data_IF_197064966134
#
_entry.id   IF_197064966134
#
_cell.length_a   1.000
_cell.length_b   1.000
_cell.length_c   1.000
_cell.angle_alpha   90.00
_cell.angle_beta   90.00
_cell.angle_gamma   90.00
#
_symmetry.space_group_name_H-M   'P 1'
#
loop_
_entity.id
_entity.type
_entity.pdbx_description
1 polymer ?
#
# COMPACT_ATOMS: atom_id res chain seq x y z
N UNK A 1 -32.81 -25.55 -65.02
CA UNK A 1 -32.08 -25.53 -65.97
C UNK A 1 -30.79 -25.75 -65.94
N UNK A 2 -29.83 -26.69 -65.27
CA UNK A 2 -29.63 -27.87 -65.75
C UNK A 2 -28.56 -27.45 -67.39
N UNK A 3 -27.20 -28.08 -66.59
CA UNK A 3 -25.62 -28.34 -67.66
C UNK A 3 -26.17 -29.38 -69.13
N UNK A 4 -25.28 -29.67 -69.58
CA UNK A 4 -23.39 -30.29 -69.53
C UNK A 4 -22.61 -29.31 -70.71
N UNK A 5 -21.22 -30.01 -70.22
CA UNK A 5 -20.31 -30.57 -70.32
C UNK A 5 -19.75 -30.33 -72.11
N UNK A 6 -18.71 -30.95 -72.52
CA UNK A 6 -17.45 -31.31 -71.77
C UNK A 6 -16.23 -31.43 -71.70
N UNK A 7 -15.11 -31.84 -71.08
CA UNK A 7 -14.37 -32.98 -71.25
C UNK A 7 -13.41 -33.06 -72.42
N UNK A 8 -12.23 -33.50 -72.59
CA UNK A 8 -11.07 -34.46 -71.91
C UNK A 8 -9.14 -33.94 -72.39
N UNK A 9 -8.82 -34.01 -71.44
CA UNK A 9 -7.98 -35.30 -71.20
C UNK A 9 -6.35 -35.24 -71.93
N UNK A 10 -5.36 -35.68 -71.32
CA UNK A 10 -4.48 -36.27 -71.59
C UNK A 10 -2.51 -36.10 -71.14
N UNK A 11 -2.26 -36.53 -70.18
CA UNK A 11 -1.21 -36.88 -69.47
C UNK A 11 -0.06 -37.08 -70.45
N UNK A 12 1.33 -37.84 -69.94
CA UNK A 12 2.18 -38.24 -68.71
C UNK A 12 3.70 -38.11 -68.96
N UNK A 13 4.09 -38.46 -67.67
CA UNK A 13 5.71 -38.92 -67.79
C UNK A 13 7.08 -38.46 -67.26
N UNK A 14 7.83 -38.12 -66.43
CA UNK A 14 8.30 -39.43 -65.71
C UNK A 14 9.48 -38.66 -64.29
N UNK A 15 9.47 -39.07 -63.11
CA UNK A 15 9.92 -39.99 -62.22
C UNK A 15 10.86 -38.95 -61.77
N UNK A 16 11.67 -39.55 -60.76
CA UNK A 16 11.50 -40.25 -59.23
C UNK A 16 12.13 -39.56 -57.79
N UNK A 17 11.62 -40.14 -56.99
CA UNK A 17 11.82 -40.07 -55.66
C UNK A 17 12.96 -39.80 -54.80
N UNK A 18 12.57 -39.11 -53.64
CA UNK A 18 13.13 -39.84 -52.59
C UNK A 18 12.24 -39.06 -51.24
N UNK A 19 12.14 -39.58 -50.08
CA UNK A 19 11.59 -39.54 -48.93
C UNK A 19 12.78 -38.42 -48.08
N UNK A 20 12.07 -37.95 -46.87
CA UNK A 20 11.31 -38.38 -45.79
C UNK A 20 10.68 -37.12 -45.27
N UNK A 21 9.41 -36.94 -44.04
CA UNK A 21 8.45 -36.31 -43.44
C UNK A 21 9.59 -36.35 -42.03
N UNK A 22 9.06 -35.77 -40.75
CA UNK A 22 7.51 -34.89 -40.37
C UNK A 22 8.10 -33.62 -39.58
N UNK A 23 7.51 -32.36 -39.11
CA UNK A 23 7.10 -31.89 -38.05
C UNK A 23 7.95 -31.62 -37.45
N UNK A 24 7.89 -29.82 -37.13
CA UNK A 24 7.61 -29.36 -35.46
C UNK A 24 7.00 -27.83 -35.77
N UNK A 25 6.51 -27.92 -34.79
CA UNK A 25 5.35 -26.43 -34.11
C UNK A 25 6.32 -25.61 -34.35
N UNK A 26 5.80 -24.34 -34.32
CA UNK A 26 6.36 -22.86 -34.67
C UNK A 26 5.75 -22.71 -32.61
N UNK A 27 7.38 -22.67 -32.06
CA UNK A 27 7.61 -22.35 -30.52
C UNK A 27 7.39 -20.34 -30.42
N UNK A 28 6.05 -20.47 -29.74
CA UNK A 28 5.99 -18.70 -29.59
C UNK A 28 6.85 -18.52 -28.71
N UNK A 29 8.13 -17.28 -29.03
CA UNK A 29 9.01 -17.32 -27.81
C UNK A 29 8.47 -16.64 -26.53
N UNK A 30 8.62 -17.21 -25.17
CA UNK A 30 8.38 -15.88 -24.13
C UNK A 30 9.49 -14.96 -24.12
N UNK A 31 8.91 -13.42 -23.73
CA UNK A 31 9.82 -12.67 -23.53
C UNK A 31 10.44 -12.25 -22.14
N UNK A 32 11.69 -12.02 -22.26
CA UNK A 32 12.45 -12.51 -20.81
C UNK A 32 12.24 -11.41 -19.86
N UNK A 33 12.00 -12.13 -18.82
CA UNK A 33 12.36 -11.83 -17.29
C UNK A 33 13.62 -11.50 -17.04
N UNK A 34 13.84 -10.43 -16.50
CA UNK A 34 15.11 -9.96 -16.16
C UNK A 34 15.53 -10.47 -14.52
N UNK A 35 16.13 -11.22 -14.43
CA UNK A 35 16.97 -11.61 -13.07
C UNK A 35 17.88 -10.49 -12.48
N UNK A 36 17.29 -9.93 -11.13
CA UNK A 36 18.49 -9.07 -10.95
C UNK A 36 19.45 -10.20 -10.24
N UNK A 37 20.40 -9.71 -10.16
CA UNK A 37 21.66 -10.80 -9.44
C UNK A 37 22.33 -10.85 -8.07
N UNK A 38 22.07 -11.52 -7.38
CA UNK A 38 22.79 -11.39 -6.24
C UNK A 38 24.18 -10.73 -5.48
N UNK A 39 24.18 -9.82 -5.03
CA UNK A 39 25.70 -9.89 -4.36
C UNK A 39 25.66 -10.28 -2.57
N UNK A 40 26.59 -10.61 -2.31
CA UNK A 40 27.49 -11.25 -1.44
C UNK A 40 27.22 -10.74 -0.13
N UNK A 41 27.29 -11.38 0.99
CA UNK A 41 27.13 -10.22 2.58
C UNK A 41 28.50 -9.73 2.95
N UNK A 42 28.05 -8.56 3.54
CA UNK A 42 29.02 -8.00 4.50
C UNK A 42 28.07 -6.95 4.38
N UNK A 43 26.78 -5.92 5.66
CA UNK A 43 27.18 -5.36 6.65
C UNK A 43 26.01 -5.45 7.64
N UNK A 44 27.31 -5.61 9.13
CA UNK A 44 25.95 -5.85 10.35
C UNK A 44 26.15 -4.19 10.75
N UNK A 45 25.68 -3.42 10.43
CA UNK A 45 25.01 -2.53 10.86
C UNK A 45 23.54 -2.11 11.39
N UNK A 46 22.75 -1.80 12.34
CA UNK A 46 22.16 -1.49 13.47
C UNK A 46 20.56 -1.64 12.56
N UNK A 47 20.12 -2.42 12.63
CA UNK A 47 18.99 -2.65 12.22
C UNK A 47 17.78 -2.42 13.45
N UNK A 48 16.90 -1.46 13.01
CA UNK A 48 15.52 -1.53 14.15
C UNK A 48 14.58 -3.14 13.91
N UNK A 49 14.80 -3.67 15.35
CA UNK A 49 14.06 -5.09 15.51
C UNK A 49 13.31 -5.24 14.26
N UNK A 50 13.39 -5.97 12.98
CA UNK A 50 12.41 -6.52 12.14
C UNK A 50 12.31 -7.67 12.67
N UNK A 51 10.42 -7.18 12.96
CA UNK A 51 10.26 -8.77 13.44
C UNK A 51 10.27 -9.87 12.36
N UNK A 52 10.97 -11.01 13.61
CA UNK A 52 11.16 -12.42 13.34
C UNK A 52 9.57 -13.79 13.31
N UNK A 53 8.71 -12.62 13.65
CA UNK A 53 7.38 -14.01 13.70
C UNK A 53 6.51 -13.88 12.86
N UNK A 54 5.39 -14.29 12.18
CA UNK A 54 4.59 -14.18 11.73
C UNK A 54 3.53 -13.13 12.23
N UNK A 55 2.79 -12.27 11.87
CA UNK A 55 1.38 -11.23 12.25
C UNK A 55 0.30 -12.27 12.97
N UNK A 56 -0.44 -12.00 13.66
CA UNK A 56 -1.85 -12.73 14.34
C UNK A 56 -2.54 -11.83 13.45
N UNK A 57 -3.22 -11.41 12.61
CA UNK A 57 -4.06 -10.80 11.87
C UNK A 57 -5.47 -11.00 11.33
N UNK A 58 -6.38 -10.65 12.25
CA UNK A 58 -7.77 -10.88 11.53
C UNK A 58 -8.27 -10.59 10.02
N UNK A 59 -8.35 -11.91 8.99
CA UNK A 59 -8.30 -11.60 7.81
C UNK A 59 -6.84 -11.84 7.17
N UNK A 60 -5.82 -11.79 7.49
CA UNK A 60 -4.80 -12.14 6.86
C UNK A 60 -4.58 -13.48 7.13
N UNK A 61 -4.57 -14.42 6.04
CA UNK A 61 -3.71 -15.73 6.18
C UNK A 61 -2.38 -16.03 5.74
N UNK A 62 -1.52 -15.84 6.63
CA UNK A 62 -0.10 -16.17 6.58
C UNK A 62 0.26 -17.06 5.49
N UNK A 63 -0.52 -18.50 5.75
CA UNK A 63 0.04 -19.66 5.44
C UNK A 63 -0.32 -19.53 3.82
N UNK A 64 -1.01 -19.05 3.57
CA UNK A 64 -1.48 -18.91 2.09
C UNK A 64 -0.66 -17.66 1.09
N UNK A 65 -0.50 -16.62 2.39
CA UNK A 65 0.39 -15.33 1.76
C UNK A 65 1.70 -16.21 1.40
N UNK A 66 2.30 -16.91 2.51
CA UNK A 66 3.93 -17.48 2.20
C UNK A 66 3.59 -18.02 1.37
N UNK A 67 2.66 -19.26 1.05
CA UNK A 67 2.73 -20.26 -0.37
C UNK A 67 3.26 -19.24 -1.92
N UNK A 68 2.87 -18.05 -1.94
CA UNK A 68 3.15 -17.52 -2.99
C UNK A 68 4.71 -16.96 -3.22
N UNK A 69 5.31 -16.90 -1.68
CA UNK A 69 6.44 -17.04 -1.70
C UNK A 69 7.84 -17.66 -1.44
N UNK A 70 7.17 -18.72 -1.79
CA UNK A 70 8.16 -20.39 -1.81
C UNK A 70 8.32 -20.29 -0.07
N UNK A 71 7.70 -20.16 0.61
CA UNK A 71 7.93 -20.18 1.91
C UNK A 71 8.91 -19.12 2.97
N UNK A 72 9.65 -18.59 1.78
CA UNK A 72 10.50 -17.51 2.70
C UNK A 72 9.56 -16.51 3.20
N UNK A 73 9.99 -16.47 5.27
CA UNK A 73 9.65 -15.76 6.28
C UNK A 73 9.77 -14.40 6.09
N UNK A 74 11.00 -13.87 5.71
CA UNK A 74 11.77 -13.04 5.73
C UNK A 74 11.38 -11.68 4.78
N UNK A 75 11.30 -12.50 3.36
CA UNK A 75 10.97 -12.43 2.24
C UNK A 75 9.28 -11.58 2.57
N UNK A 76 8.48 -12.86 2.98
CA UNK A 76 7.36 -12.24 3.65
C UNK A 76 6.65 -11.48 4.29
N UNK A 77 7.72 -10.59 5.19
CA UNK A 77 7.63 -9.98 6.37
C UNK A 77 8.00 -8.42 5.18
N UNK A 78 8.83 -8.58 4.60
CA UNK A 78 9.26 -7.69 3.51
C UNK A 78 7.68 -7.00 3.09
N UNK A 79 7.11 -7.88 2.47
CA UNK A 79 6.46 -8.20 1.49
C UNK A 79 5.25 -6.99 2.30
N UNK A 80 4.62 -7.84 3.50
CA UNK A 80 4.14 -7.27 4.32
C UNK A 80 4.12 -5.60 4.81
N UNK A 81 5.56 -5.70 4.87
CA UNK A 81 5.66 -3.73 5.10
C UNK A 81 5.74 -2.94 4.14
N UNK A 82 6.09 -3.64 2.84
CA UNK A 82 5.68 -2.82 1.70
C UNK A 82 4.46 -2.51 1.27
N UNK A 83 3.89 -3.94 1.54
CA UNK A 83 2.31 -3.44 1.60
C UNK A 83 1.66 -2.42 2.46
N UNK A 84 1.87 -2.89 3.85
CA UNK A 84 1.14 -1.41 4.96
C UNK A 84 1.69 -0.17 4.73
N UNK A 85 3.02 0.05 3.51
CA UNK A 85 3.44 1.59 3.63
C UNK A 85 2.80 1.89 1.77
N UNK A 86 2.70 1.13 1.22
CA UNK A 86 2.17 1.37 -0.13
C UNK A 86 0.59 1.76 -0.13
N UNK A 87 -0.09 0.67 0.46
CA UNK A 87 -1.73 0.94 0.63
C UNK A 87 -2.47 1.93 1.52
N UNK A 88 -1.91 3.07 2.23
CA UNK A 88 -2.87 3.72 2.98
C UNK A 88 -3.18 4.79 2.30
N UNK A 89 -3.00 5.14 1.28
CA UNK A 89 -3.29 6.58 0.06
C UNK A 89 -4.51 5.60 -0.65
N UNK A 90 -4.45 4.87 -0.90
CA UNK A 90 -4.86 4.11 -1.95
C UNK A 90 -7.07 4.20 -2.03
N UNK A 91 -7.07 4.21 -1.10
CA UNK A 91 -8.61 4.80 -1.01
C UNK A 91 -8.71 6.00 -1.04
N UNK A 92 -7.82 6.70 -0.57
CA UNK A 92 -7.86 8.44 -0.92
C UNK A 92 -8.03 8.52 -1.97
N UNK A 93 -6.64 8.21 -2.57
CA UNK A 93 -6.44 8.25 -4.33
C UNK A 93 -8.15 7.61 -5.13
N UNK A 94 -8.33 6.81 -5.04
CA UNK A 94 -9.31 6.29 -5.27
C UNK A 94 -10.51 7.24 -5.22
N UNK A 95 -10.90 7.97 -4.31
CA UNK A 95 -11.74 8.24 -4.20
C UNK A 95 -11.77 9.82 -5.01
N UNK A 96 -10.74 10.39 -5.31
CA UNK A 96 -10.34 11.47 -6.03
C UNK A 96 -10.34 11.51 -7.15
N UNK A 97 -9.70 10.56 -8.39
CA UNK A 97 -9.99 10.21 -8.99
C UNK A 97 -11.48 9.69 -9.71
N UNK A 98 -12.55 9.00 -8.70
CA UNK A 98 -13.58 8.66 -8.48
C UNK A 98 -14.18 10.44 -8.89
N UNK A 99 -14.22 11.09 -8.22
CA UNK A 99 -14.60 12.50 -8.25
C UNK A 99 -14.19 13.32 -9.09
N UNK A 100 -13.19 13.22 -10.11
CA UNK A 100 -12.86 14.03 -11.22
C UNK A 100 -12.81 12.69 -12.51
N UNK A 101 -14.11 11.96 -12.17
CA UNK A 101 -14.73 11.48 -13.30
C UNK A 101 -12.94 10.72 -13.81
N UNK A 102 -12.27 10.20 -13.51
CA UNK A 102 -11.49 9.00 -14.10
C UNK A 102 -11.88 7.83 -13.66
N UNK A 103 -12.83 7.15 -14.08
CA UNK A 103 -13.49 5.92 -14.20
C UNK A 103 -12.34 4.93 -14.08
N UNK A 104 -11.75 4.37 -15.10
CA UNK A 104 -10.97 3.80 -15.42
C UNK A 104 -9.34 3.72 -14.77
N UNK A 105 -9.49 4.90 -14.34
CA UNK A 105 -8.15 4.77 -13.28
C UNK A 105 -8.12 4.53 -11.55
N UNK A 106 -9.81 4.63 -11.11
CA UNK A 106 -10.59 4.59 -10.27
C UNK A 106 -10.71 3.02 -9.94
N UNK A 107 -11.39 2.66 -11.20
CA UNK A 107 -11.32 0.56 -11.14
C UNK A 107 -9.90 0.26 -10.78
N UNK A 108 -9.19 0.32 -12.00
CA UNK A 108 -7.66 0.47 -11.92
C UNK A 108 -7.02 -0.19 -10.83
N UNK A 109 -6.91 0.65 -9.74
CA UNK A 109 -6.84 1.16 -8.59
C UNK A 109 -7.37 -0.33 -7.41
N UNK A 110 -8.72 -0.24 -7.53
CA UNK A 110 -9.22 -1.37 -6.36
C UNK A 110 -9.27 -2.52 -7.26
N UNK A 111 -8.78 -2.60 -8.49
CA UNK A 111 -8.56 -3.62 -9.15
C UNK A 111 -6.73 -4.18 -8.74
N UNK A 112 -6.11 -3.40 -8.67
CA UNK A 112 -4.70 -3.12 -7.69
C UNK A 112 -4.89 -3.75 -6.79
N UNK A 113 -5.23 -3.37 -6.04
CA UNK A 113 -5.74 -3.58 -4.44
C UNK A 113 -6.01 -4.67 -4.41
N UNK A 114 -7.22 -5.65 -4.92
CA UNK A 114 -7.58 -6.87 -4.91
C UNK A 114 -6.40 -7.71 -5.49
N UNK A 115 -5.32 -7.41 -6.23
CA UNK A 115 -4.37 -8.03 -6.48
C UNK A 115 -3.09 -8.44 -5.60
N UNK A 116 -3.02 -7.69 -4.84
CA UNK A 116 -2.27 -7.09 -3.66
C UNK A 116 -2.71 -7.87 -2.60
N UNK A 117 -3.80 -7.73 -2.34
CA UNK A 117 -4.17 -8.22 -1.07
C UNK A 117 -4.03 -10.07 -1.36
N UNK A 118 -4.93 -10.34 -2.41
CA UNK A 118 -4.87 -11.77 -2.74
C UNK A 118 -2.90 -11.91 -2.52
N UNK A 119 -2.18 -11.46 -2.83
CA UNK A 119 -0.57 -11.99 -2.84
C UNK A 119 -0.23 -12.14 -1.70
N UNK A 120 -0.87 -11.26 -0.71
CA UNK A 120 -0.27 -11.50 1.26
C UNK A 120 -0.82 -12.25 1.64
N UNK A 121 -2.14 -13.18 1.29
CA UNK A 121 -3.21 -13.80 1.96
C UNK A 121 -4.11 -13.05 2.44
N UNK A 122 -4.70 -11.93 1.83
CA UNK A 122 -5.69 -10.79 2.85
C UNK A 122 -7.10 -11.22 2.07
N UNK A 123 -8.04 -12.22 2.62
CA UNK A 123 -8.63 -13.14 1.99
C UNK A 123 -9.96 -11.98 2.25
N UNK A 124 -10.13 -11.11 3.47
CA UNK A 124 -11.08 -10.52 3.40
C UNK A 124 -10.94 -8.88 3.04
N UNK A 125 -9.76 -8.83 2.58
CA UNK A 125 -10.08 -7.70 1.76
C UNK A 125 -9.50 -7.83 0.24
N UNK A 126 -9.47 -8.54 -0.10
CA UNK A 126 -9.69 -9.21 -1.63
C UNK A 126 -11.27 -9.32 -2.20
N UNK A 127 -11.88 -9.80 -0.66
CA UNK A 127 -13.48 -10.11 -1.20
C UNK A 127 -14.13 -8.59 -1.11
N UNK A 128 -13.70 -7.62 -0.19
CA UNK A 128 -13.98 -6.04 -0.29
C UNK A 128 -13.72 -5.23 -1.51
N UNK A 129 -12.37 -5.64 -1.75
CA UNK A 129 -11.96 -4.79 -3.24
C UNK A 129 -12.34 -5.65 -4.19
N UNK A 130 -12.65 -6.94 -4.70
CA UNK A 130 -13.67 -7.21 -5.53
C UNK A 130 -15.03 -6.86 -5.57
N UNK A 131 -15.77 -6.82 -4.46
CA UNK A 131 -17.05 -6.15 -4.51
C UNK A 131 -17.54 -4.79 -5.13
N UNK A 132 -16.30 -4.00 -4.51
CA UNK A 132 -16.01 -2.26 -4.81
C UNK A 132 -15.53 -2.72 -6.40
N UNK A 133 -15.23 -3.01 -7.00
CA UNK A 133 -14.54 -3.38 -8.52
C UNK A 133 -15.67 -3.58 -9.51
N UNK A 134 -16.41 -4.79 -8.98
CA UNK A 134 -18.17 -5.14 -9.28
C UNK A 134 -18.57 -4.06 -9.27
N UNK A 135 -18.98 -3.12 -8.51
CA UNK A 135 -20.46 -2.22 -8.20
C UNK A 135 -19.61 -0.95 -9.42
N UNK A 136 -18.14 -0.93 -9.29
CA UNK A 136 -17.74 0.39 -9.98
C UNK A 136 -17.76 -0.19 -11.45
N UNK A 137 -17.80 -1.12 -12.22
CA UNK A 137 -17.71 -1.53 -13.35
C UNK A 137 -19.13 -1.94 -14.20
N UNK A 138 -19.97 -2.07 -13.21
CA UNK A 138 -21.75 -2.16 -13.46
C UNK A 138 -22.26 -1.31 -12.67
N UNK A 139 -21.93 0.28 -12.65
CA UNK A 139 -22.78 1.60 -12.57
C UNK A 139 -22.49 2.14 -13.34
N UNK A 140 -23.74 3.18 -13.85
CA UNK A 140 -23.70 3.63 -15.08
C UNK A 140 -23.56 5.35 -14.27
N UNK A 141 -23.89 5.29 -12.96
CA UNK A 141 -23.39 6.54 -12.69
C UNK A 141 -22.15 6.92 -11.79
N UNK A 142 -21.54 7.64 -11.64
CA UNK A 142 -20.23 8.44 -11.23
C UNK A 142 -20.83 9.44 -10.06
N UNK A 143 -21.82 8.98 -8.77
CA UNK A 143 -21.91 9.71 -7.85
C UNK A 143 -21.25 9.20 -6.60
N UNK A 144 -20.51 9.59 -5.74
CA UNK A 144 -20.07 9.27 -4.30
C UNK A 144 -20.87 8.85 -3.31
N UNK A 145 -22.21 10.25 -3.15
CA UNK A 145 -23.41 10.35 -2.41
C UNK A 145 -24.57 8.73 -2.81
N UNK A 146 -23.96 7.82 -4.07
CA UNK A 146 -24.93 7.01 -4.10
C UNK A 146 -24.56 5.94 -2.68
N UNK A 147 -25.89 5.58 -1.68
CA UNK A 147 -25.53 5.24 -0.66
C UNK A 147 -25.21 3.29 -1.01
N UNK A 148 -25.19 2.50 -1.92
CA UNK A 148 -24.62 1.17 -2.08
C UNK A 148 -23.00 1.62 -2.39
N UNK A 149 -22.92 2.57 -3.38
CA UNK A 149 -21.28 2.91 -3.56
C UNK A 149 -20.87 3.57 -2.05
N UNK A 150 -21.63 4.17 -1.55
CA UNK A 150 -20.96 4.72 -0.23
C UNK A 150 -20.78 3.22 0.99
N UNK A 151 -21.80 2.12 1.04
CA UNK A 151 -21.39 1.34 1.60
C UNK A 151 -20.62 0.24 1.57
N UNK A 152 -20.33 -0.12 -0.17
CA UNK A 152 -18.55 -0.54 -0.54
C UNK A 152 -17.83 -0.10 -0.17
N UNK A 153 -17.64 1.23 -0.07
CA UNK A 153 -16.45 1.88 0.23
C UNK A 153 -16.13 2.23 1.51
N UNK A 154 -17.19 2.49 2.46
CA UNK A 154 -16.85 2.13 3.90
C UNK A 154 -16.51 0.92 4.33
N UNK A 155 -16.80 -0.26 3.49
CA UNK A 155 -16.66 -1.64 4.08
C UNK A 155 -15.43 -2.04 3.91
N UNK A 156 -14.89 -1.69 2.69
CA UNK A 156 -13.50 -1.66 2.11
C UNK A 156 -12.33 -0.79 2.92
N UNK A 157 -13.15 0.31 3.22
CA UNK A 157 -11.93 1.29 4.76
C UNK A 157 -11.80 0.58 5.44
N UNK A 158 -13.25 0.55 6.34
CA UNK A 158 -12.76 -0.77 7.28
C UNK A 158 -12.16 -1.75 7.38
N UNK A 159 -11.76 -2.49 6.32
CA UNK A 159 -10.96 -3.82 6.63
C UNK A 159 -9.41 -3.75 6.07
N UNK A 160 -9.52 -2.47 5.33
CA UNK A 160 -8.21 -2.12 4.84
C UNK A 160 -7.17 -1.85 5.81
N UNK A 161 -8.18 -0.35 6.88
CA UNK A 161 -8.03 -0.12 7.91
C UNK A 161 -7.11 -0.98 9.22
N UNK A 162 -8.54 -1.96 9.48
CA UNK A 162 -8.46 -2.64 10.45
C UNK A 162 -6.54 -3.72 10.63
N UNK A 163 -6.44 -4.03 9.14
CA UNK A 163 -5.72 -4.61 7.94
C UNK A 163 -4.41 -3.74 8.63
N UNK A 164 -4.18 -2.60 7.70
CA UNK A 164 -2.75 -1.52 8.20
C UNK A 164 -2.58 -1.22 9.66
N UNK A 165 -3.40 -1.26 10.54
CA UNK A 165 -3.46 -1.42 12.23
C UNK A 165 -2.71 -2.47 12.58
N UNK A 166 -3.32 -3.68 12.03
CA UNK A 166 -2.64 -4.61 12.77
C UNK A 166 -0.82 -4.96 12.59
N UNK A 167 -1.11 -3.97 10.97
CA UNK A 167 0.50 -4.58 10.61
C UNK A 167 1.11 -4.03 11.25
N UNK A 168 0.98 -2.28 11.56
CA UNK A 168 1.76 -1.49 11.80
C UNK A 168 1.64 -1.93 13.97
N UNK A 169 1.19 -2.35 14.28
CA UNK A 169 0.95 -2.84 15.71
C UNK A 169 2.36 -4.40 15.76
N UNK A 170 2.58 -4.71 14.57
CA UNK A 170 3.46 -6.08 14.10
C UNK A 170 5.20 -5.29 14.19
N UNK A 171 5.15 -4.19 13.55
CA UNK A 171 5.95 -3.52 12.40
C UNK A 171 6.73 -2.71 13.66
N UNK A 172 5.81 -2.04 14.33
CA UNK A 172 6.12 -0.95 15.15
C UNK A 172 5.15 -1.25 16.53
N UNK A 173 5.40 -2.05 17.27
CA UNK A 173 4.64 -2.45 18.58
C UNK A 173 5.08 -1.12 19.66
N UNK A 174 6.24 -0.23 19.30
CA UNK A 174 6.49 1.06 20.13
C UNK A 174 5.19 2.22 19.72
N UNK A 175 4.56 2.05 18.31
CA UNK A 175 3.65 3.01 17.56
C UNK A 175 1.78 2.95 18.85
N UNK A 176 1.93 2.30 19.45
CA UNK A 176 0.67 1.85 20.44
C UNK A 176 0.66 2.80 21.34
N UNK A 177 1.29 3.80 21.76
CA UNK A 177 1.05 4.45 22.81
C UNK A 177 0.60 5.71 22.25
N UNK A 178 0.65 5.80 20.81
CA UNK A 178 0.27 7.11 20.03
C UNK A 178 -1.37 6.97 19.40
N UNK A 179 -2.55 6.63 19.70
CA UNK A 179 -4.03 7.08 19.07
C UNK A 179 -4.47 8.08 20.22
N UNK A 180 -3.80 8.35 21.56
CA UNK A 180 -4.35 9.89 21.49
C UNK A 180 -2.89 9.84 21.63
N UNK A 181 -2.50 11.60 20.88
CA UNK A 181 -1.15 12.08 21.15
C UNK A 181 -0.60 12.06 22.93
N UNK A 182 0.68 12.81 23.05
CA UNK A 182 0.52 12.25 24.22
C UNK A 182 -0.24 14.22 24.61
N UNK A 183 -0.64 13.62 25.89
CA UNK A 183 -1.92 14.50 26.32
C UNK A 183 -1.17 15.44 26.60
N UNK A 184 -1.94 16.73 26.12
CA UNK A 184 -1.50 18.18 26.47
C UNK A 184 -0.41 18.12 27.37
N UNK A 185 -0.64 17.85 28.60
CA UNK A 185 -0.23 17.82 29.89
C UNK A 185 1.46 17.23 29.52
N UNK A 186 1.67 15.84 29.09
CA UNK A 186 2.47 14.80 28.45
C UNK A 186 3.25 15.77 27.44
N UNK A 187 3.09 16.74 26.14
CA UNK A 187 2.80 17.13 25.65
C UNK A 187 4.06 18.71 26.20
N UNK A 188 3.17 19.39 27.06
CA UNK A 188 4.27 20.16 27.95
C UNK A 188 4.87 19.60 28.80
N UNK A 189 4.81 18.87 29.58
CA UNK A 189 6.12 18.02 30.12
C UNK A 189 7.29 17.56 29.45
N UNK A 190 6.84 17.56 28.26
CA UNK A 190 8.23 16.86 27.29
C UNK A 190 8.75 18.05 26.83
N UNK A 191 8.08 18.83 26.41
CA UNK A 191 8.54 20.45 26.19
C UNK A 191 9.09 21.00 26.58
N UNK A 192 8.91 21.62 28.22
CA UNK A 192 9.47 21.91 29.29
C UNK A 192 10.78 21.30 29.89
N UNK A 193 11.25 19.87 29.47
CA UNK A 193 12.32 19.22 29.28
C UNK A 193 13.18 19.55 28.24
N UNK A 194 12.74 19.56 27.05
CA UNK A 194 13.34 19.90 25.92
C UNK A 194 14.22 21.23 26.16
N UNK A 195 13.25 22.44 26.50
CA UNK A 195 13.86 23.50 26.62
C UNK A 195 14.85 23.62 27.68
N UNK A 196 14.30 22.93 29.22
CA UNK A 196 15.65 22.96 30.10
C UNK A 196 16.99 21.99 29.61
N UNK A 197 16.81 21.41 28.50
CA UNK A 197 17.92 20.93 28.69
C UNK A 197 18.44 21.46 27.07
N UNK A 198 18.19 22.91 26.49
CA UNK A 198 18.38 23.64 25.32
C UNK A 198 18.59 22.65 24.32
N UNK A 199 17.50 21.51 23.86
CA UNK A 199 17.59 20.92 22.76
C UNK A 199 17.31 21.35 21.57
N UNK A 200 18.09 21.70 20.73
CA UNK A 200 17.39 22.39 19.04
C UNK A 200 16.16 21.30 18.64
N UNK A 201 15.88 20.73 18.86
CA UNK A 201 14.53 19.60 18.56
C UNK A 201 13.19 20.34 18.92
N UNK A 202 13.77 20.91 20.06
CA UNK A 202 12.17 21.86 20.58
C UNK A 202 11.69 22.64 19.82
N UNK A 203 12.24 23.19 18.43
CA UNK A 203 11.57 24.03 17.53
C UNK A 203 10.69 23.25 16.90
N UNK A 204 11.03 21.73 16.56
CA UNK A 204 10.18 20.88 15.41
C UNK A 204 9.16 20.15 15.90
N UNK A 205 9.72 20.10 17.50
CA UNK A 205 8.65 19.58 18.74
C UNK A 205 7.58 20.55 18.34
N UNK A 206 7.47 21.56 19.32
CA UNK A 206 6.64 22.55 19.16
C UNK A 206 5.89 22.95 18.09
N UNK A 207 6.54 23.09 17.32
CA UNK A 207 5.53 23.16 16.02
C UNK A 207 4.85 21.81 15.72
N UNK A 208 4.86 20.75 15.75
CA UNK A 208 4.18 19.59 16.25
C UNK A 208 2.83 19.19 17.04
N UNK A 209 3.11 19.57 18.45
CA UNK A 209 2.31 19.83 19.33
C UNK A 209 2.07 20.75 19.84
N UNK A 210 2.07 21.73 18.78
CA UNK A 210 0.76 23.23 18.99
C UNK A 210 -0.52 23.05 19.09
N UNK A 211 -1.07 23.06 18.19
CA UNK A 211 -2.44 22.32 18.36
C UNK A 211 -2.97 21.82 19.54
N UNK A 212 -2.06 20.50 19.97
CA UNK A 212 -2.29 20.26 21.57
C UNK A 212 -2.25 20.88 22.74
N UNK A 213 -1.07 22.18 22.62
CA UNK A 213 -1.22 23.08 23.18
C UNK A 213 -2.00 23.98 23.70
N UNK A 214 -2.53 24.35 22.51
CA UNK A 214 -3.88 25.28 22.22
C UNK A 214 -4.77 25.20 23.16
N UNK A 215 -4.96 23.84 23.40
CA UNK A 215 -5.98 23.15 24.71
C UNK A 215 -5.64 23.65 26.18
N UNK A 216 -4.41 23.82 26.38
CA UNK A 216 -3.95 23.98 27.67
C UNK A 216 -3.25 25.64 27.82
N UNK A 217 -3.10 26.19 27.26
CA UNK A 217 -2.18 27.52 27.81
C UNK A 217 -2.97 28.49 26.56
N UNK A 218 -3.04 29.91 26.99
CA UNK A 218 -3.28 30.51 26.68
C UNK A 218 -2.74 31.36 25.50
N UNK A 219 -3.45 31.52 23.67
CA UNK A 219 -2.59 32.53 22.80
C UNK A 219 -2.09 33.26 22.76
N UNK A 220 -1.78 34.01 23.91
CA UNK A 220 -1.06 35.05 24.09
C UNK A 220 0.57 34.14 24.44
N UNK A 221 0.77 33.25 25.70
CA UNK A 221 1.41 32.20 25.84
C UNK A 221 2.45 31.72 24.83
N UNK A 222 1.21 31.13 24.55
CA UNK A 222 1.77 30.25 22.93
C UNK A 222 2.21 31.14 22.04
N UNK A 223 2.06 32.36 21.54
CA UNK A 223 2.87 33.04 20.80
C UNK A 223 4.00 33.72 21.23
N UNK A 224 4.34 34.17 22.53
CA UNK A 224 5.50 34.59 23.42
C UNK A 224 5.92 33.20 22.94
N UNK A 225 5.76 31.93 23.19
CA UNK A 225 6.93 30.68 23.72
C UNK A 225 7.16 30.61 22.07
N UNK A 226 6.81 29.89 20.99
CA UNK A 226 7.08 30.09 20.00
C UNK A 226 8.03 31.46 19.21
N UNK A 227 7.98 32.69 19.96
CA UNK A 227 8.85 33.29 19.45
C UNK A 227 10.40 33.14 20.14
N UNK A 228 10.04 32.80 21.36
CA UNK A 228 11.37 32.68 21.89
C UNK A 228 12.36 31.53 21.42
N UNK A 229 10.98 30.11 21.03
CA UNK A 229 11.68 28.79 20.55
C UNK A 229 12.29 28.98 19.34
N UNK A 230 12.06 29.87 18.51
CA UNK A 230 12.27 30.23 16.88
C UNK A 230 13.51 31.20 17.28
N UNK A 231 13.59 31.91 18.02
CA UNK A 231 14.87 32.40 18.63
C UNK A 231 15.95 31.63 19.20
N UNK A 232 15.72 30.45 18.98
CA UNK A 232 16.84 29.81 19.99
C UNK A 232 16.57 29.56 21.42
N UNK A 233 16.11 30.71 21.70
CA UNK A 233 15.80 31.41 23.37
C UNK A 233 15.57 30.53 24.59
N UNK A 234 15.45 29.35 24.32
CA UNK A 234 14.87 28.05 25.19
C UNK A 234 15.26 28.24 26.79
N UNK A 235 16.20 29.32 27.19
CA UNK A 235 16.26 29.37 28.62
C UNK A 235 14.71 30.15 29.20
N UNK A 236 14.67 31.50 28.30
CA UNK A 236 13.42 32.00 28.30
C UNK A 236 12.15 31.91 28.50
N UNK A 237 11.76 30.74 26.64
CA UNK A 237 11.00 29.59 26.51
C UNK A 237 10.56 29.16 28.12
N UNK A 238 11.76 28.80 28.27
CA UNK A 238 11.64 27.48 30.02
C UNK A 238 10.66 28.19 30.67
N UNK A 239 11.04 29.90 31.30
CA UNK A 239 10.51 30.71 32.34
C UNK A 239 9.35 30.75 32.32
N UNK A 240 8.61 30.87 31.42
CA UNK A 240 7.01 30.93 30.87
C UNK A 240 6.41 30.03 31.30
N UNK A 241 7.04 28.98 30.83
CA UNK A 241 6.77 27.71 31.46
C UNK A 241 6.38 27.09 32.70
N UNK A 242 7.09 27.89 33.76
CA UNK A 242 7.13 27.91 35.27
C UNK A 242 5.90 28.20 35.79
#
# INVERSE_FOLDING_TARGET
MATPAPVAAATPVSAPVATPAPAVAASAKPVAATAPATPAPADAAAALPFPTTLPTIDGLDCADGLAHVNEDGRFYLQLLDRFRNSQRKTLVQMKQEWANGMRAEAVRRVHSLRGVAANIGALKLQKRAEAMEMYMNNCSSMNLQDRLFSQHLQNLEQVLQQLLQGLDMHFDPEGKQQESGPSAAASLAQLRTMLAEERADAVYFFDSVKANLEQILPAARLAQLAMHIRQFEFEDAHRLLK
#
